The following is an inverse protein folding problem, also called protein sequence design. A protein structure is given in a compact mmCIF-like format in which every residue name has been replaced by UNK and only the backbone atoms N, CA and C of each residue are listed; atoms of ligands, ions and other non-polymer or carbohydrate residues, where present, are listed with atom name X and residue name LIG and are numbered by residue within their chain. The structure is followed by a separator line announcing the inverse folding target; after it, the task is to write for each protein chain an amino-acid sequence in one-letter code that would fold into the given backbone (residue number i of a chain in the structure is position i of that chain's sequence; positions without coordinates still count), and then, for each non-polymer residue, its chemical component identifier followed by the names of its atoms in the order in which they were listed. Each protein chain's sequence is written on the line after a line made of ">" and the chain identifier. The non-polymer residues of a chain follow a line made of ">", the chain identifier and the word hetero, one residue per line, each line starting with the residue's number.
data_IF_720232073784
#
_entry.id   IF_720232073784
#
_cell.length_a   1.000
_cell.length_b   1.000
_cell.length_c   1.000
_cell.angle_alpha   90.00
_cell.angle_beta   90.00
_cell.angle_gamma   90.00
#
_symmetry.space_group_name_H-M   'P 1'
#
loop_
_entity.id
_entity.type
_entity.pdbx_description
1 polymer ?
#
# COMPACT_ATOMS: atom_id res chain seq x y z
N UNK A 1 27.14 34.05 57.77
CA UNK A 1 28.29 33.25 58.72
C UNK A 1 28.29 32.25 59.27
N UNK A 2 28.87 31.13 59.14
CA UNK A 2 30.10 30.58 58.01
C UNK A 2 29.69 29.72 56.92
N UNK A 3 30.82 29.66 56.27
CA UNK A 3 30.89 27.99 55.34
C UNK A 3 32.16 27.41 55.57
N UNK A 4 32.85 26.93 54.76
CA UNK A 4 32.18 25.60 53.21
C UNK A 4 33.15 25.00 53.57
N UNK A 5 33.36 23.54 52.31
CA UNK A 5 34.08 23.31 51.77
C UNK A 5 33.94 21.68 51.04
N UNK A 6 33.79 21.54 49.78
CA UNK A 6 34.80 20.52 49.41
C UNK A 6 34.32 18.95 49.03
N UNK A 7 33.97 18.23 48.34
CA UNK A 7 34.84 18.59 46.55
C UNK A 7 33.82 17.67 45.94
N UNK A 8 34.19 17.01 44.66
CA UNK A 8 35.65 17.16 43.88
C UNK A 8 34.85 17.33 42.10
N UNK A 9 35.76 17.42 41.41
CA UNK A 9 35.73 16.33 39.78
C UNK A 9 35.41 14.87 39.72
N UNK A 10 35.06 14.87 38.77
CA UNK A 10 35.94 15.17 36.79
C UNK A 10 34.72 14.34 35.49
N UNK A 11 34.43 14.70 34.50
CA UNK A 11 35.58 15.62 33.77
C UNK A 11 34.30 15.23 32.58
N UNK A 12 34.01 16.86 31.82
CA UNK A 12 34.69 17.20 30.39
C UNK A 12 34.51 16.18 28.96
N UNK A 13 33.83 16.55 28.29
CA UNK A 13 34.35 16.64 26.84
C UNK A 13 33.65 17.47 25.88
N UNK A 14 34.40 18.15 25.53
CA UNK A 14 34.18 18.83 24.22
C UNK A 14 34.01 18.83 23.17
N UNK A 15 33.44 19.33 22.16
CA UNK A 15 33.59 19.47 20.81
C UNK A 15 33.38 20.79 20.21
N UNK A 16 34.50 21.36 19.79
CA UNK A 16 34.97 22.69 19.10
C UNK A 16 34.24 22.56 17.62
N UNK A 17 34.22 23.56 17.29
CA UNK A 17 34.08 24.25 15.72
C UNK A 17 34.95 23.73 15.07
N UNK A 18 34.03 23.28 13.41
CA UNK A 18 34.87 23.68 12.12
C UNK A 18 33.84 23.87 10.77
N UNK A 19 34.30 24.62 10.32
CA UNK A 19 33.30 25.26 9.35
C UNK A 19 33.17 24.36 8.33
N UNK A 20 31.75 24.60 7.48
CA UNK A 20 31.66 24.51 6.06
C UNK A 20 30.32 24.36 5.63
N UNK A 21 29.16 25.05 4.75
CA UNK A 21 28.55 24.59 3.96
C UNK A 21 27.30 24.16 4.34
N UNK A 22 25.87 23.83 3.79
CA UNK A 22 25.07 24.76 3.23
C UNK A 22 24.25 25.01 3.99
N UNK A 23 23.98 27.04 4.10
CA UNK A 23 22.99 27.06 4.62
C UNK A 23 21.85 27.33 3.08
N UNK A 24 20.43 27.45 4.01
CA UNK A 24 19.56 27.69 2.95
C UNK A 24 18.67 26.41 2.37
N UNK A 25 17.67 25.91 3.40
CA UNK A 25 16.47 25.86 2.94
C UNK A 25 15.48 25.47 4.50
N UNK A 26 16.06 27.32 5.43
CA UNK A 26 15.26 27.02 6.90
C UNK A 26 13.58 28.18 6.07
N UNK A 27 12.66 27.77 6.50
CA UNK A 27 11.52 28.51 6.85
C UNK A 27 10.66 30.16 5.85
N UNK A 28 10.24 29.15 4.57
CA UNK A 28 8.59 29.43 3.85
C UNK A 28 7.77 28.78 3.95
N UNK A 29 6.94 28.88 5.21
CA UNK A 29 5.33 28.10 4.67
C UNK A 29 5.58 27.05 6.19
N UNK A 30 4.75 27.39 7.51
CA UNK A 30 4.15 26.47 8.15
C UNK A 30 2.85 26.12 7.50
N UNK A 31 2.70 24.98 7.10
CA UNK A 31 1.65 23.95 6.97
C UNK A 31 1.67 23.11 8.19
N UNK A 32 1.01 23.16 9.20
CA UNK A 32 0.80 22.98 9.85
C UNK A 32 1.16 21.23 10.23
N UNK A 33 2.48 20.78 10.81
CA UNK A 33 2.77 19.45 10.42
C UNK A 33 1.64 18.34 11.70
N UNK A 34 0.54 18.78 11.62
CA UNK A 34 -0.31 17.66 11.55
C UNK A 34 -0.61 16.29 10.10
N UNK A 35 0.73 15.61 10.25
CA UNK A 35 0.44 14.46 10.23
C UNK A 35 -0.21 14.17 11.19
N UNK A 36 -1.20 14.11 10.74
CA UNK A 36 -2.66 13.15 11.67
C UNK A 36 -2.27 11.73 11.93
N UNK A 37 -1.66 11.16 13.48
CA UNK A 37 -1.35 9.99 13.70
C UNK A 37 -2.10 8.97 13.51
N UNK A 38 -2.19 8.33 12.51
CA UNK A 38 -2.48 7.47 11.53
C UNK A 38 -2.56 6.25 12.38
N UNK A 39 -1.96 5.92 13.54
CA UNK A 39 -1.91 4.61 14.39
C UNK A 39 -3.12 4.47 14.74
N UNK A 40 -4.01 5.12 15.01
CA UNK A 40 -5.85 4.86 15.45
C UNK A 40 -6.53 4.22 14.01
N UNK A 41 -5.89 4.42 12.75
CA UNK A 41 -6.67 3.58 11.31
C UNK A 41 -5.91 2.58 10.92
N UNK A 42 -4.52 2.31 11.71
CA UNK A 42 -3.76 1.27 11.43
C UNK A 42 -4.29 0.11 12.46
N UNK A 43 -4.77 0.56 13.59
CA UNK A 43 -5.58 -0.76 14.36
C UNK A 43 -6.77 -1.28 14.18
N UNK A 44 -7.85 -0.21 13.17
CA UNK A 44 -9.02 -0.73 12.47
C UNK A 44 -9.11 -1.98 11.62
N UNK A 45 -8.90 -3.27 12.10
CA UNK A 45 -8.81 -4.17 11.50
C UNK A 45 -9.98 -4.46 11.08
N UNK A 46 -10.58 -4.43 9.61
CA UNK A 46 -11.35 -5.21 9.42
C UNK A 46 -11.81 -6.52 9.28
N UNK A 47 -12.81 -6.89 9.43
CA UNK A 47 -13.03 -8.25 9.27
C UNK A 47 -13.72 -8.46 7.54
N UNK A 48 -12.65 -9.14 6.97
CA UNK A 48 -13.52 -9.50 5.84
C UNK A 48 -13.29 -11.62 5.48
N UNK A 49 -14.06 -11.87 4.69
CA UNK A 49 -14.08 -13.34 4.85
C UNK A 49 -12.97 -14.14 3.33
N UNK A 50 -12.04 -14.83 3.54
CA UNK A 50 -10.99 -14.82 2.70
C UNK A 50 -11.94 -16.13 1.77
N UNK A 51 -12.69 -16.88 2.43
CA UNK A 51 -13.12 -17.82 1.91
C UNK A 51 -14.02 -17.52 0.61
N UNK A 52 -15.13 -16.80 0.93
CA UNK A 52 -15.81 -15.61 -0.05
C UNK A 52 -15.03 -15.26 -1.05
N UNK A 53 -13.42 -14.48 -0.49
CA UNK A 53 -12.97 -13.73 -1.82
C UNK A 53 -12.55 -14.54 -2.94
N UNK A 54 -12.02 -16.19 -2.43
CA UNK A 54 -11.78 -17.00 -3.04
C UNK A 54 -13.03 -17.39 -4.10
N UNK A 55 -14.05 -17.46 -3.51
CA UNK A 55 -15.01 -18.05 -4.10
C UNK A 55 -15.77 -17.17 -5.12
N UNK A 56 -15.97 -15.95 -4.65
CA UNK A 56 -15.88 -14.57 -6.05
C UNK A 56 -15.26 -14.64 -6.99
N UNK A 57 -13.58 -14.78 -6.87
CA UNK A 57 -12.52 -14.82 -7.51
C UNK A 57 -12.57 -16.33 -8.60
N UNK A 58 -13.08 -17.27 -8.00
CA UNK A 58 -13.58 -18.86 -9.10
C UNK A 58 -14.37 -18.37 -9.50
N UNK A 59 -15.79 -17.13 -9.48
CA UNK A 59 -17.15 -17.15 -9.82
C UNK A 59 -16.58 -16.16 -10.90
N UNK A 60 -15.94 -15.17 -10.66
CA UNK A 60 -15.17 -14.73 -11.82
C UNK A 60 -14.09 -14.60 -12.92
N UNK A 61 -13.55 -15.87 -13.08
CA UNK A 61 -12.70 -16.56 -13.15
C UNK A 61 -13.35 -18.11 -14.35
N UNK A 62 -14.22 -18.15 -14.15
CA UNK A 62 -15.43 -19.32 -14.48
C UNK A 62 -15.59 -19.25 -15.73
N UNK A 63 -15.63 -18.43 -16.66
CA UNK A 63 -15.80 -17.55 -18.03
C UNK A 63 -14.51 -18.69 -18.44
N UNK A 64 -13.63 -18.08 -17.60
CA UNK A 64 -11.85 -18.91 -18.24
C UNK A 64 -11.46 -20.19 -17.70
N UNK A 65 -12.39 -21.00 -17.88
CA UNK A 65 -12.19 -22.23 -17.02
C UNK A 65 -11.70 -22.37 -15.79
N UNK A 66 -11.66 -21.59 -14.87
CA UNK A 66 -11.05 -21.74 -13.32
C UNK A 66 -12.08 -22.63 -12.90
N UNK A 67 -11.91 -23.50 -12.00
CA UNK A 67 -12.73 -24.54 -11.24
C UNK A 67 -12.55 -24.24 -9.80
N UNK A 68 -10.75 -24.29 -9.56
CA UNK A 68 -11.37 -23.99 -7.89
C UNK A 68 -9.37 -23.24 -7.86
N UNK A 69 -9.28 -22.78 -6.57
CA UNK A 69 -8.64 -21.62 -6.25
C UNK A 69 -7.18 -23.16 -5.65
N UNK A 70 -5.90 -22.98 -6.05
CA UNK A 70 -4.84 -23.77 -5.59
C UNK A 70 -4.01 -23.41 -4.82
N UNK A 71 -3.89 -22.25 -4.77
CA UNK A 71 -3.21 -21.65 -3.63
C UNK A 71 -3.45 -19.55 -2.93
N UNK A 72 -3.28 -19.22 -2.36
CA UNK A 72 -3.40 -18.04 -1.94
C UNK A 72 -2.08 -17.25 -1.37
N UNK A 73 -1.18 -16.83 -1.69
CA UNK A 73 -0.40 -15.88 -0.90
C UNK A 73 -1.25 -14.72 -0.90
N UNK A 74 -0.97 -14.19 0.63
CA UNK A 74 -0.90 -13.08 1.08
C UNK A 74 0.65 -12.34 0.67
N UNK A 75 0.74 -10.67 0.34
CA UNK A 75 0.92 -9.61 -0.68
C UNK A 75 1.66 -8.80 0.99
N UNK A 76 2.42 -7.99 1.05
CA UNK A 76 3.17 -7.14 1.79
C UNK A 76 2.07 -6.13 2.26
N UNK A 77 1.66 -6.45 3.02
CA UNK A 77 0.60 -5.29 3.21
C UNK A 77 0.92 -3.83 3.37
N UNK A 78 0.25 -2.70 2.56
CA UNK A 78 0.35 -1.85 2.63
C UNK A 78 -0.07 -0.73 3.35
N UNK A 79 -0.14 0.35 3.69
CA UNK A 79 -0.52 1.27 4.69
C UNK A 79 -1.60 1.54 4.06
N UNK A 80 -2.56 1.12 2.98
CA UNK A 80 -3.37 1.49 1.99
C UNK A 80 -3.85 0.90 1.62
N UNK A 81 -3.74 -0.62 1.35
CA UNK A 81 -4.17 -1.83 0.99
C UNK A 81 -3.34 -3.25 1.62
N UNK A 82 -4.45 -4.11 1.28
CA UNK A 82 -4.64 -5.58 1.54
C UNK A 82 -4.11 -5.66 -0.02
N UNK A 83 -3.36 -6.98 -0.22
CA UNK A 83 -3.24 -7.62 -1.21
C UNK A 83 -3.13 -9.24 -1.49
N UNK A 84 -3.60 -10.21 -2.07
CA UNK A 84 -3.80 -11.45 -2.25
C UNK A 84 -3.69 -11.68 -3.65
N UNK A 85 -2.66 -12.75 -3.73
CA UNK A 85 -2.42 -13.48 -5.30
C UNK A 85 -3.04 -14.55 -5.29
N UNK A 86 -4.13 -15.19 -6.10
CA UNK A 86 -4.95 -16.25 -6.22
C UNK A 86 -4.43 -17.02 -7.12
N UNK A 87 -4.09 -18.08 -7.27
CA UNK A 87 -3.60 -18.80 -8.40
C UNK A 87 -4.70 -19.75 -8.42
N UNK A 88 -5.03 -19.97 -9.88
CA UNK A 88 -6.35 -20.77 -10.44
C UNK A 88 -5.52 -21.99 -11.09
N UNK A 89 -6.74 -23.09 -11.08
CA UNK A 89 -6.03 -24.37 -11.76
C UNK A 89 -5.95 -24.16 -13.14
N UNK A 90 -6.64 -23.46 -13.91
CA UNK A 90 -6.65 -23.19 -15.32
C UNK A 90 -4.93 -22.54 -15.30
N UNK A 91 -4.34 -22.44 -14.54
CA UNK A 91 -2.82 -21.32 -14.41
C UNK A 91 -2.87 -19.68 -14.14
N UNK A 92 -4.48 -19.30 -14.66
CA UNK A 92 -4.92 -17.90 -14.38
C UNK A 92 -4.34 -17.26 -12.46
N UNK A 93 -3.79 -15.98 -12.72
CA UNK A 93 -3.38 -15.44 -11.31
C UNK A 93 -4.27 -14.83 -11.21
N UNK A 94 -5.14 -14.15 -10.41
CA UNK A 94 -6.04 -13.13 -9.89
C UNK A 94 -4.88 -12.79 -8.66
N UNK A 95 -4.91 -10.98 -9.00
CA UNK A 95 -4.80 -10.16 -7.89
C UNK A 95 -6.04 -9.83 -7.23
N UNK A 96 -6.43 -9.97 -5.81
CA UNK A 96 -7.30 -9.35 -5.48
C UNK A 96 -6.33 -8.35 -4.24
N UNK A 97 -7.45 -7.23 -4.16
CA UNK A 97 -6.75 -5.87 -3.83
C UNK A 97 -8.06 -5.56 -2.56
N UNK A 98 -7.82 -5.39 -1.89
CA UNK A 98 -8.69 -4.74 -0.19
C UNK A 98 -8.19 -3.58 0.21
N UNK A 99 -9.17 -2.17 -0.19
CA UNK A 99 -8.82 -1.14 0.51
C UNK A 99 -8.72 -1.45 1.81
N UNK A 100 -7.66 -0.62 2.98
CA UNK A 100 -7.43 -0.43 4.34
C UNK A 100 -8.31 0.86 5.07
N UNK A 101 -8.77 0.93 6.00
CA UNK A 101 -9.26 1.95 6.63
C UNK A 101 -8.56 3.23 7.01
N UNK A 102 -7.45 3.29 6.62
CA UNK A 102 -6.40 4.17 6.47
C UNK A 102 -6.51 5.28 5.08
N UNK A 103 -6.92 4.15 3.90
CA UNK A 103 -7.28 4.72 2.55
C UNK A 103 -8.41 6.23 2.31
N UNK A 104 -8.81 6.60 3.49
CA UNK A 104 -9.61 7.45 3.40
C UNK A 104 -11.36 6.30 2.84
N UNK A 105 -12.38 7.33 2.46
CA UNK A 105 -13.86 6.35 2.14
C UNK A 105 -14.06 5.28 1.08
N UNK A 106 -14.08 4.35 1.51
CA UNK A 106 -13.74 3.20 0.93
C UNK A 106 -14.48 2.96 -0.70
N UNK A 107 -15.73 3.55 -1.03
CA UNK A 107 -16.64 3.58 -1.73
C UNK A 107 -15.68 4.25 -2.82
N UNK A 108 -15.19 5.65 -2.52
CA UNK A 108 -14.77 6.56 -3.70
C UNK A 108 -13.08 5.99 -4.12
N UNK A 109 -12.42 5.74 -3.14
CA UNK A 109 -11.22 4.92 -3.16
C UNK A 109 -11.23 3.32 -4.36
N UNK A 110 -12.41 2.50 -4.34
CA UNK A 110 -11.83 1.77 -5.05
C UNK A 110 -12.73 2.20 -6.18
N UNK A 111 -13.52 3.28 -6.39
CA UNK A 111 -14.44 3.82 -7.90
C UNK A 111 -13.63 4.23 -8.62
N UNK A 112 -12.65 5.13 -7.69
CA UNK A 112 -11.86 5.74 -8.52
C UNK A 112 -10.44 5.47 -8.90
N UNK A 113 -10.42 4.35 -8.60
CA UNK A 113 -9.14 3.37 -8.87
C UNK A 113 -10.07 2.30 -10.01
N UNK A 114 -10.99 2.20 -10.32
CA UNK A 114 -11.45 1.71 -11.29
C UNK A 114 -11.90 2.17 -12.37
N UNK A 115 -12.26 3.82 -12.53
CA UNK A 115 -12.40 4.37 -13.21
C UNK A 115 -11.25 4.38 -14.01
N UNK A 116 -9.79 4.45 -13.11
CA UNK A 116 -8.54 5.28 -13.44
C UNK A 116 -8.35 4.65 -14.24
N UNK A 117 -8.25 3.32 -14.26
CA UNK A 117 -7.47 2.13 -14.36
C UNK A 117 -8.36 1.96 -16.03
N UNK A 118 -9.52 1.55 -16.36
CA UNK A 118 -10.54 1.62 -17.48
C UNK A 118 -10.18 3.03 -18.30
N UNK A 119 -9.92 4.05 -18.05
CA UNK A 119 -9.40 5.26 -18.67
C UNK A 119 -8.19 4.67 -19.45
N UNK A 120 -7.59 4.46 -17.99
CA UNK A 120 -6.01 4.43 -18.88
C UNK A 120 -5.81 3.23 -20.29
N UNK A 121 -6.51 2.61 -19.71
CA UNK A 121 -6.75 1.55 -21.08
C UNK A 121 -7.78 1.52 -22.09
N UNK A 122 -8.43 2.11 -21.70
CA UNK A 122 -9.48 2.13 -22.85
C UNK A 122 -9.16 3.68 -23.90
N UNK A 123 -9.03 4.79 -23.07
CA UNK A 123 -8.85 6.35 -23.63
C UNK A 123 -7.29 6.50 -24.23
N UNK A 124 -6.02 6.29 -22.84
CA UNK A 124 -5.21 6.23 -23.56
C UNK A 124 -3.95 5.30 -23.95
N UNK A 125 -5.01 3.87 -24.23
CA UNK A 125 -4.20 2.77 -24.59
C UNK A 125 -2.53 1.97 -23.57
N UNK A 126 -2.66 2.85 -22.54
CA UNK A 126 -1.69 2.51 -21.85
C UNK A 126 -1.88 0.72 -21.30
N UNK A 127 -1.42 -0.27 -21.26
CA UNK A 127 -1.38 -1.76 -20.66
C UNK A 127 -1.35 -1.76 -19.46
N UNK A 128 -2.93 -1.56 -18.97
CA UNK A 128 -3.37 -2.09 -17.45
C UNK A 128 -3.70 -3.43 -17.14
N UNK A 129 -3.40 -4.16 -16.16
CA UNK A 129 -3.88 -5.50 -16.21
C UNK A 129 -5.56 -5.37 -15.86
N UNK A 130 -6.25 -5.77 -16.46
CA UNK A 130 -7.60 -5.86 -16.66
C UNK A 130 -8.82 -6.50 -15.38
N UNK A 131 -9.30 -5.37 -14.83
CA UNK A 131 -10.45 -5.58 -14.02
C UNK A 131 -11.35 -7.26 -14.10
N UNK A 132 -11.34 -7.76 -13.81
CA UNK A 132 -12.45 -9.30 -13.90
C UNK A 132 -13.91 -8.96 -13.21
N UNK A 133 -13.52 -8.07 -11.64
CA UNK A 133 -14.89 -8.15 -11.01
C UNK A 133 -14.10 -7.21 -10.04
N UNK A 134 -15.41 -6.22 -9.13
CA UNK A 134 -14.89 -5.39 -8.71
C UNK A 134 -16.35 -5.37 -7.57
N UNK A 135 -16.06 -4.41 -6.37
CA UNK A 135 -17.66 -4.31 -5.19
C UNK A 135 -17.07 -3.19 -4.21
N UNK A 136 -17.80 -1.66 -4.15
CA UNK A 136 -17.71 -0.79 -3.82
C UNK A 136 -18.83 -1.09 -2.08
N UNK A 137 -19.43 -2.24 -2.23
CA UNK A 137 -20.38 -2.49 -0.90
C UNK A 137 -20.31 -3.59 0.21
N UNK A 138 -19.74 -3.40 0.99
CA UNK A 138 -19.53 -4.31 1.98
C UNK A 138 -20.74 -5.33 2.63
N UNK A 139 -21.91 -5.09 1.66
CA UNK A 139 -23.19 -5.99 1.90
C UNK A 139 -22.86 -7.28 1.11
N UNK A 140 -21.48 -7.55 0.16
CA UNK A 140 -21.34 -8.41 -0.57
C UNK A 140 -20.87 -10.02 0.98
N UNK A 141 -20.68 -11.06 0.23
CA UNK A 141 -20.31 -11.96 1.15
C UNK A 141 -19.00 -12.13 1.72
N UNK A 142 -18.15 -11.60 0.71
CA UNK A 142 -16.82 -10.94 1.85
C UNK A 142 -16.74 -9.88 2.61
N UNK A 143 -17.88 -9.27 2.49
CA UNK A 143 -17.66 -8.21 3.72
C UNK A 143 -17.06 -7.18 3.54
N UNK A 144 -16.31 -6.84 2.67
CA UNK A 144 -15.41 -5.60 2.29
C UNK A 144 -15.53 -5.26 0.97
N UNK A 145 -15.19 -3.89 0.75
CA UNK A 145 -15.16 -3.85 -0.67
C UNK A 145 -13.09 -4.38 -1.38
N UNK A 146 -13.43 -4.83 -2.79
CA UNK A 146 -12.72 -5.45 -2.83
C UNK A 146 -12.59 -4.81 -4.62
N UNK A 147 -11.35 -5.10 -5.45
CA UNK A 147 -11.16 -5.35 -6.52
C UNK A 147 -10.02 -6.72 -7.06
N UNK A 148 -11.01 -7.21 -7.89
CA UNK A 148 -9.89 -8.42 -8.47
C UNK A 148 -9.41 -8.42 -9.97
N UNK A 149 -8.72 -8.69 -10.42
CA UNK A 149 -7.61 -7.59 -10.98
C UNK A 149 -6.99 -9.09 -12.09
N UNK A 150 -6.45 -9.23 -13.32
CA UNK A 150 -5.18 -10.02 -13.41
C UNK A 150 -3.92 -9.47 -12.46
N UNK A 151 -2.92 -10.97 -12.57
CA UNK A 151 -1.74 -10.32 -12.55
C UNK A 151 -0.98 -9.72 -13.57
N UNK A 152 -0.34 -8.33 -12.96
CA UNK A 152 0.57 -7.55 -13.43
C UNK A 152 1.63 -8.40 -14.54
N UNK A 153 2.06 -8.48 -15.70
CA UNK A 153 2.79 -8.40 -16.09
C UNK A 153 4.19 -7.60 -16.38
N UNK A 154 5.47 -8.01 -16.08
CA UNK A 154 6.44 -7.36 -15.74
C UNK A 154 7.59 -7.06 -14.64
N UNK A 155 8.61 -6.45 -14.93
CA UNK A 155 9.80 -6.24 -13.32
C UNK A 155 8.95 -4.82 -13.44
N UNK A 156 9.20 -4.75 -11.47
CA UNK A 156 8.51 -3.29 -11.46
C UNK A 156 9.79 -2.48 -11.15
N UNK A 157 9.75 -1.50 -11.90
CA UNK A 157 10.43 -0.31 -12.40
C UNK A 157 11.81 -0.11 -11.12
N UNK A 158 11.73 0.29 -9.72
CA UNK A 158 12.61 0.25 -9.00
C UNK A 158 13.86 -0.88 -8.97
N UNK A 159 13.31 -1.92 -9.39
CA UNK A 159 14.29 -2.95 -9.82
C UNK A 159 15.41 -2.98 -11.09
N UNK A 160 14.84 -2.27 -12.15
CA UNK A 160 15.67 -1.73 -13.11
C UNK A 160 16.17 -0.32 -12.82
N UNK A 161 15.75 0.42 -12.20
CA UNK A 161 16.22 2.07 -11.88
C UNK A 161 17.82 1.99 -11.74
N UNK A 162 18.42 1.17 -11.10
CA UNK A 162 20.44 0.77 -11.19
C UNK A 162 20.88 0.43 -12.42
N UNK A 163 20.14 -0.34 -13.32
CA UNK A 163 20.78 -0.30 -14.26
C UNK A 163 20.01 0.10 -15.21
N UNK A 164 19.46 1.53 -15.29
CA UNK A 164 18.88 2.64 -16.57
C UNK A 164 19.89 2.94 -17.64
N UNK A 165 21.09 2.78 -17.03
CA UNK A 165 21.76 3.42 -18.50
C UNK A 165 22.23 2.40 -19.08
N UNK A 166 21.93 1.06 -19.01
CA UNK A 166 22.03 -0.64 -19.94
C UNK A 166 20.73 -1.46 -20.30
N UNK A 167 19.48 -0.18 -20.37
CA UNK A 167 18.28 -0.87 -21.04
C UNK A 167 18.19 0.17 -22.27
#
# INVERSE_FOLDING_TARGET
>A
MPAPLSSNFHSRLSKTSTRRGISDFSEATAFPTQYVNCTACYKKKWVFDLQELVRVAITATSEEGARRCIEVLKCKEGMNNRAFLLTMDNGSVVFAKLPNACAGPAFYTTASEVATRTFLREVLGIPTPRIIAWSTQRTNSVGAEYILEERARGQPLWTLWQDWNRL
#
